data_IF_691218587078
#
_entry.id   IF_691218587078
#
_cell.length_a   1.000
_cell.length_b   1.000
_cell.length_c   1.000
_cell.angle_alpha   90.00
_cell.angle_beta   90.00
_cell.angle_gamma   90.00
#
_symmetry.space_group_name_H-M   'P 1'
#
loop_
_entity.id
_entity.type
_entity.pdbx_description
1 polymer ?
#
# COMPACT_ATOMS: atom_id res chain seq x y z
N UNK A 1 -28.42 -20.44 13.83
CA UNK A 1 -28.51 -20.45 15.92
C UNK A 1 -27.06 -21.54 16.05
N UNK A 2 -26.03 -20.48 17.00
CA UNK A 2 -26.05 -19.39 17.80
C UNK A 2 -24.16 -19.07 17.69
N UNK A 3 -23.98 -18.07 17.82
CA UNK A 3 -22.52 -17.72 18.70
C UNK A 3 -22.31 -18.32 20.11
N UNK A 4 -21.29 -18.17 20.49
CA UNK A 4 -20.90 -17.58 22.24
C UNK A 4 -20.61 -16.80 22.00
N UNK A 5 -20.67 -15.69 22.89
CA UNK A 5 -20.95 -15.25 23.70
C UNK A 5 -20.00 -14.92 25.14
N UNK A 6 -19.79 -13.33 24.78
CA UNK A 6 -18.90 -12.56 25.69
C UNK A 6 -19.41 -12.79 27.22
N UNK A 7 -18.45 -13.20 27.58
CA UNK A 7 -18.57 -13.10 29.12
C UNK A 7 -17.88 -11.84 29.89
N UNK A 8 -18.51 -10.73 29.98
CA UNK A 8 -18.13 -9.79 30.90
C UNK A 8 -17.70 -10.06 32.44
N UNK A 9 -16.29 -9.51 33.05
CA UNK A 9 -16.10 -9.61 34.43
C UNK A 9 -16.04 -8.19 34.91
N UNK A 10 -17.08 -7.53 35.19
CA UNK A 10 -16.73 -6.66 36.07
C UNK A 10 -16.38 -7.06 37.44
N UNK A 11 -15.18 -6.37 37.74
CA UNK A 11 -14.82 -6.78 39.42
C UNK A 11 -14.85 -4.71 39.93
N UNK A 12 -16.19 -4.78 40.48
CA UNK A 12 -16.50 -3.40 41.21
C UNK A 12 -15.03 -3.89 42.57
N UNK A 13 -14.51 -2.96 42.80
CA UNK A 13 -13.84 -2.23 44.14
C UNK A 13 -13.44 -1.05 44.50
N UNK A 14 -14.48 -0.83 45.61
CA UNK A 14 -14.14 0.45 46.84
C UNK A 14 -13.55 1.92 46.12
N UNK A 15 -14.56 2.64 47.13
CA UNK A 15 -14.25 4.46 47.21
C UNK A 15 -13.60 4.11 48.05
N UNK A 16 -12.91 4.73 48.57
CA UNK A 16 -12.73 5.56 49.97
C UNK A 16 -12.75 7.12 49.93
N UNK A 17 -13.40 7.76 50.80
CA UNK A 17 -13.86 8.91 50.77
C UNK A 17 -13.10 10.06 51.81
N UNK A 18 -12.51 10.77 51.70
CA UNK A 18 -12.20 11.97 52.79
C UNK A 18 -10.68 11.77 52.50
N UNK A 19 -10.14 13.50 52.47
CA UNK A 19 -10.58 14.53 53.18
C UNK A 19 -9.98 16.39 52.30
N UNK A 20 -10.02 17.20 53.38
CA UNK A 20 -10.09 18.81 52.61
C UNK A 20 -8.72 18.97 53.44
N UNK A 21 -7.98 19.84 52.53
CA UNK A 21 -6.85 20.62 52.50
C UNK A 21 -6.57 21.45 51.78
N UNK A 22 -6.54 22.97 52.17
CA UNK A 22 -6.43 24.31 51.27
C UNK A 22 -4.59 24.53 51.20
N UNK A 23 -4.40 24.66 50.25
CA UNK A 23 -2.65 24.40 50.32
C UNK A 23 -2.45 25.62 48.97
N UNK A 24 -1.83 26.82 49.12
CA UNK A 24 -1.18 27.87 48.17
C UNK A 24 0.08 27.73 47.42
N UNK A 25 -0.52 27.84 45.75
CA UNK A 25 0.75 28.59 45.34
C UNK A 25 2.08 27.67 44.95
N UNK A 26 2.13 27.24 43.53
CA UNK A 26 3.89 27.34 43.16
C UNK A 26 3.87 27.23 41.49
N UNK A 27 4.43 28.69 41.34
CA UNK A 27 4.84 28.54 40.05
C UNK A 27 4.48 27.89 39.22
N UNK A 28 4.22 28.83 37.38
CA UNK A 28 4.05 28.14 36.61
C UNK A 28 5.21 27.84 35.73
N UNK A 29 5.66 26.52 35.34
CA UNK A 29 6.44 26.20 34.49
C UNK A 29 5.79 26.38 33.06
N UNK A 30 6.87 26.59 31.77
CA UNK A 30 6.37 26.74 30.79
C UNK A 30 6.60 25.08 30.42
N UNK A 31 4.99 24.69 30.46
CA UNK A 31 5.67 23.45 29.44
C UNK A 31 5.12 23.90 28.14
N UNK A 32 6.70 23.73 27.80
CA UNK A 32 7.25 23.70 25.98
C UNK A 32 6.56 22.33 25.98
N UNK A 33 5.67 22.62 24.78
CA UNK A 33 4.69 21.47 24.43
C UNK A 33 5.57 20.59 23.19
N UNK A 34 6.43 20.32 23.60
CA UNK A 34 7.08 19.58 22.19
C UNK A 34 6.19 18.77 20.87
N UNK A 35 5.38 19.86 20.87
CA UNK A 35 4.63 19.14 19.34
C UNK A 35 5.00 19.20 17.90
N UNK A 36 6.41 18.16 18.22
CA UNK A 36 6.82 17.79 17.08
C UNK A 36 7.09 16.79 16.63
N UNK A 37 6.80 15.38 17.35
CA UNK A 37 7.24 14.15 17.17
C UNK A 37 5.69 13.05 16.53
N UNK A 38 4.94 13.71 16.14
CA UNK A 38 3.73 12.72 15.71
C UNK A 38 3.44 13.18 14.13
N UNK A 39 3.74 14.08 13.56
CA UNK A 39 4.08 14.38 11.92
C UNK A 39 5.60 13.85 11.74
N UNK A 40 6.63 13.40 12.58
CA UNK A 40 8.26 12.64 11.91
C UNK A 40 7.75 11.57 11.89
N UNK A 41 6.85 10.70 12.73
CA UNK A 41 6.44 9.40 12.65
C UNK A 41 5.77 8.69 11.56
N UNK A 42 4.56 9.63 11.02
CA UNK A 42 3.19 9.18 10.09
C UNK A 42 4.85 9.15 8.77
N UNK A 43 5.36 10.24 8.38
CA UNK A 43 5.73 10.41 7.07
C UNK A 43 7.05 9.33 6.91
N UNK A 44 7.85 8.67 8.16
CA UNK A 44 8.24 7.59 7.92
C UNK A 44 7.87 6.46 7.36
N UNK A 45 6.75 6.17 8.09
CA UNK A 45 5.52 4.94 7.56
C UNK A 45 4.89 5.09 5.78
N UNK A 46 4.95 5.98 5.53
CA UNK A 46 4.16 6.34 4.29
C UNK A 46 6.07 5.94 2.84
N UNK A 47 6.65 6.68 3.33
CA UNK A 47 7.98 6.62 2.75
C UNK A 47 8.43 4.98 2.94
N UNK A 48 8.36 4.37 3.86
CA UNK A 48 9.01 2.80 3.65
C UNK A 48 7.77 1.83 3.31
N UNK A 49 6.56 2.12 2.54
CA UNK A 49 5.61 1.62 2.54
C UNK A 49 5.39 1.80 0.81
N UNK A 50 5.73 3.02 0.05
CA UNK A 50 5.65 3.24 -1.38
C UNK A 50 7.06 2.45 -1.09
N UNK A 51 8.42 2.37 -0.92
CA UNK A 51 9.60 1.82 -1.23
C UNK A 51 9.77 0.30 -0.94
N UNK A 52 9.05 -0.43 -0.39
CA UNK A 52 7.94 -1.62 -0.49
C UNK A 52 7.21 -2.29 -1.68
N UNK A 53 6.75 -1.37 -2.20
CA UNK A 53 5.59 -1.65 -2.64
C UNK A 53 6.73 -1.32 -4.05
N UNK A 54 7.06 -0.43 -4.52
CA UNK A 54 8.36 -0.93 -5.50
C UNK A 54 9.25 -1.68 -5.75
N UNK A 55 9.67 -2.04 -4.99
CA UNK A 55 10.83 -3.06 -4.97
C UNK A 55 9.82 -4.55 -5.36
N UNK A 56 8.33 -4.50 -4.79
CA UNK A 56 7.77 -5.68 -4.82
C UNK A 56 7.46 -5.71 -6.52
N UNK A 57 7.31 -4.52 -6.98
CA UNK A 57 6.67 -4.92 -8.65
C UNK A 57 7.71 -5.26 -9.52
N UNK A 58 8.84 -4.35 -8.92
CA UNK A 58 9.93 -4.64 -9.88
C UNK A 58 10.70 -6.20 -10.14
N UNK A 59 10.66 -7.38 -8.51
CA UNK A 59 10.97 -8.81 -8.36
C UNK A 59 9.50 -8.89 -9.21
N UNK A 60 8.60 -8.56 -9.54
CA UNK A 60 7.29 -8.99 -10.13
C UNK A 60 7.74 -9.51 -11.74
N UNK A 61 7.85 -8.09 -12.59
CA UNK A 61 8.40 -7.53 -13.54
C UNK A 61 9.66 -8.48 -13.98
N UNK A 62 10.74 -9.02 -13.17
CA UNK A 62 12.22 -9.37 -13.06
C UNK A 62 11.42 -11.10 -13.55
N UNK A 63 10.64 -11.99 -12.13
CA UNK A 63 9.94 -12.92 -12.62
C UNK A 63 9.39 -13.60 -14.08
N UNK A 64 8.50 -12.22 -14.31
CA UNK A 64 7.68 -12.92 -15.59
C UNK A 64 8.56 -12.61 -16.80
N UNK A 65 9.76 -11.68 -16.92
CA UNK A 65 10.51 -11.38 -18.22
C UNK A 65 11.44 -12.68 -17.91
N UNK A 66 11.82 -13.76 -16.76
CA UNK A 66 12.65 -14.69 -16.75
C UNK A 66 11.37 -15.71 -17.22
N UNK A 67 10.15 -16.32 -17.18
CA UNK A 67 9.33 -16.72 -17.53
C UNK A 67 9.27 -17.03 -18.72
N UNK A 68 8.59 -15.45 -19.22
CA UNK A 68 8.82 -15.63 -21.15
C UNK A 68 10.19 -15.90 -21.35
N UNK A 69 11.12 -16.01 -21.10
CA UNK A 69 12.59 -16.62 -21.90
C UNK A 69 12.18 -17.95 -21.20
N UNK A 70 12.27 -18.75 -20.80
CA UNK A 70 11.95 -20.38 -20.31
C UNK A 70 10.48 -20.57 -21.46
N UNK A 71 9.50 -19.68 -21.65
CA UNK A 71 8.40 -20.32 -22.49
C UNK A 71 8.47 -20.34 -24.02
N UNK A 72 9.72 -19.09 -24.37
CA UNK A 72 10.01 -19.15 -25.36
C UNK A 72 11.29 -20.34 -25.96
N UNK A 73 11.88 -20.37 -25.01
CA UNK A 73 12.89 -21.73 -24.87
C UNK A 73 11.97 -23.36 -25.29
N UNK A 74 10.82 -23.59 -24.51
CA UNK A 74 9.73 -24.38 -24.58
C UNK A 74 9.30 -24.51 -25.93
N UNK A 75 8.71 -23.17 -26.34
CA UNK A 75 7.82 -23.44 -27.78
C UNK A 75 8.78 -23.13 -28.68
N UNK A 76 9.87 -23.06 -28.70
CA UNK A 76 11.42 -23.13 -29.50
C UNK A 76 11.35 -24.79 -30.18
N UNK A 77 11.53 -25.27 -28.72
CA UNK A 77 11.26 -26.93 -29.18
C UNK A 77 10.06 -27.67 -29.14
N UNK A 78 9.55 -27.43 -28.70
CA UNK A 78 7.97 -27.80 -29.31
C UNK A 78 7.40 -27.46 -30.57
N UNK A 79 8.16 -26.62 -31.51
CA UNK A 79 7.82 -26.30 -32.63
C UNK A 79 9.27 -26.87 -33.53
N UNK A 80 9.79 -27.64 -32.72
CA UNK A 80 11.49 -27.89 -33.71
C UNK A 80 10.85 -29.46 -33.54
N UNK A 81 10.24 -30.39 -32.42
CA UNK A 81 10.08 -31.62 -32.69
C UNK A 81 9.47 -32.23 -34.10
N UNK A 82 9.42 -33.31 -34.17
CA UNK A 82 8.72 -34.07 -34.92
C UNK A 82 7.52 -34.09 -34.77
N UNK A 83 7.63 -34.55 -33.59
CA UNK A 83 6.32 -35.25 -32.71
C UNK A 83 5.53 -34.29 -32.78
N UNK A 84 5.55 -33.20 -32.22
CA UNK A 84 5.06 -31.68 -31.76
C UNK A 84 4.46 -31.19 -32.96
N UNK A 85 3.21 -32.10 -34.06
CA UNK A 85 2.55 -31.08 -35.61
C UNK A 85 2.36 -29.57 -34.51
N UNK A 86 1.66 -29.00 -35.65
CA UNK A 86 1.63 -27.39 -35.99
C UNK A 86 0.69 -27.05 -34.95
N UNK A 87 -0.01 -28.10 -34.36
CA UNK A 87 -1.25 -27.87 -33.35
C UNK A 87 -0.31 -27.53 -31.69
N UNK A 88 0.59 -28.13 -31.24
CA UNK A 88 1.20 -28.42 -30.67
C UNK A 88 2.68 -26.98 -30.05
N UNK A 89 3.07 -27.15 -31.77
CA UNK A 89 3.67 -25.08 -31.87
C UNK A 89 3.00 -24.12 -31.58
N UNK A 90 1.51 -24.47 -32.45
CA UNK A 90 0.91 -23.39 -31.93
C UNK A 90 0.72 -23.26 -30.39
N UNK A 91 0.06 -23.70 -29.69
CA UNK A 91 0.00 -24.06 -28.38
C UNK A 91 0.60 -23.45 -27.47
N UNK A 92 2.03 -23.90 -27.39
CA UNK A 92 3.51 -23.08 -26.69
C UNK A 92 3.69 -21.84 -27.13
N UNK A 93 3.52 -21.23 -27.98
CA UNK A 93 3.30 -19.97 -28.13
C UNK A 93 1.79 -19.40 -27.62
N UNK A 94 0.65 -19.82 -28.03
CA UNK A 94 0.16 -19.20 -26.80
C UNK A 94 0.44 -19.03 -25.75
N UNK A 95 1.13 -19.66 -25.12
CA UNK A 95 1.69 -19.94 -23.69
C UNK A 95 2.40 -18.66 -23.36
N UNK A 96 2.90 -18.56 -24.35
CA UNK A 96 3.89 -17.40 -24.62
C UNK A 96 3.30 -15.47 -24.80
N UNK A 97 2.14 -15.84 -25.14
CA UNK A 97 1.26 -14.78 -25.85
C UNK A 97 0.65 -14.14 -24.29
N UNK A 98 0.49 -15.42 -23.58
CA UNK A 98 -0.68 -14.61 -21.89
C UNK A 98 0.67 -14.48 -21.44
N UNK A 99 1.77 -14.91 -20.74
CA UNK A 99 2.83 -14.49 -19.68
C UNK A 99 3.13 -13.21 -20.54
N UNK A 100 3.54 -12.85 -21.46
CA UNK A 100 3.65 -11.51 -22.18
C UNK A 100 2.49 -10.61 -22.06
N UNK A 101 1.27 -10.97 -22.28
CA UNK A 101 0.43 -10.00 -21.92
C UNK A 101 0.31 -9.68 -19.87
N UNK A 102 0.30 -10.83 -19.28
CA UNK A 102 1.23 -10.56 -18.31
C UNK A 102 1.63 -9.81 -17.52
N UNK A 103 2.71 -9.67 -18.61
CA UNK A 103 3.91 -8.31 -18.09
C UNK A 103 3.53 -7.04 -18.41
N UNK A 104 2.65 -7.33 -19.41
CA UNK A 104 2.37 -6.01 -20.45
C UNK A 104 0.84 -4.95 -19.29
N UNK A 105 0.11 -6.22 -18.60
CA UNK A 105 -0.95 -5.63 -17.87
C UNK A 105 0.11 -5.22 -16.75
N UNK A 106 0.98 -5.49 -15.78
CA UNK A 106 1.57 -5.32 -15.02
C UNK A 106 2.19 -3.83 -15.15
N UNK A 107 3.08 -3.88 -16.12
CA UNK A 107 3.39 -2.50 -16.87
C UNK A 107 2.27 -1.59 -16.61
N UNK A 108 1.26 -1.71 -17.43
CA UNK A 108 0.34 -0.67 -17.98
C UNK A 108 -0.14 -0.40 -16.36
N UNK A 109 -0.56 -1.64 -15.17
CA UNK A 109 -0.94 -0.79 -14.15
C UNK A 109 0.01 -0.29 -13.18
N UNK A 110 1.04 -0.72 -12.83
CA UNK A 110 2.22 0.50 -12.88
C UNK A 110 1.87 1.80 -13.11
N UNK A 111 1.89 2.17 -14.09
CA UNK A 111 1.93 3.29 -14.82
C UNK A 111 0.28 4.30 -14.09
N UNK A 112 -0.87 3.22 -14.40
CA UNK A 112 -1.18 3.74 -13.61
C UNK A 112 -2.44 4.19 -12.43
N UNK A 113 -1.17 3.20 -11.66
CA UNK A 113 -1.27 3.32 -10.43
C UNK A 113 0.13 4.24 -9.75
N UNK A 114 0.98 4.93 -10.73
CA UNK A 114 1.69 5.83 -10.46
C UNK A 114 0.90 7.00 -10.25
N UNK A 115 -0.43 7.43 -9.31
CA UNK A 115 -1.20 8.39 -8.68
C UNK A 115 -0.09 9.44 -8.19
N UNK A 116 0.29 10.27 -8.60
CA UNK A 116 0.67 11.87 -7.74
C UNK A 116 0.56 11.45 -6.25
N UNK A 117 1.81 11.04 -5.40
CA UNK A 117 1.76 10.93 -4.50
C UNK A 117 0.97 12.01 -3.09
N UNK A 118 0.96 13.37 -3.63
CA UNK A 118 -0.29 14.06 -3.24
C UNK A 118 -1.73 13.88 -3.10
N UNK A 119 -2.48 13.38 -4.52
CA UNK A 119 -3.79 13.27 -4.42
C UNK A 119 -4.28 12.30 -3.35
N UNK A 120 -4.12 11.04 -2.46
CA UNK A 120 -3.95 10.47 -1.66
C UNK A 120 -4.06 11.72 -0.23
N UNK A 121 -3.51 12.16 -0.24
CA UNK A 121 -3.51 13.85 0.80
C UNK A 121 -4.27 14.65 0.51
N UNK A 122 -4.54 15.11 -0.90
CA UNK A 122 -5.72 16.36 -1.14
C UNK A 122 -7.16 15.71 -0.79
N UNK A 123 -7.10 14.54 -1.53
CA UNK A 123 -8.53 13.66 -0.97
C UNK A 123 -9.09 13.97 -0.07
N UNK A 124 -7.95 14.03 0.92
CA UNK A 124 -8.26 14.25 2.92
C UNK A 124 -8.18 15.38 3.40
N UNK A 125 -7.50 16.46 2.72
CA UNK A 125 -6.88 17.54 3.37
C UNK A 125 -7.31 18.75 1.94
N UNK A 126 -8.51 19.12 1.53
CA UNK A 126 -8.29 20.09 0.61
C UNK A 126 -8.39 21.62 0.59
N UNK A 127 -8.19 21.78 2.03
CA UNK A 127 -7.80 23.44 2.16
C UNK A 127 -6.43 23.12 2.67
N UNK A 128 -5.55 22.37 2.36
CA UNK A 128 -3.99 22.58 2.91
C UNK A 128 -3.92 23.37 1.78
N UNK A 129 -2.64 24.05 1.75
CA UNK A 129 -2.26 24.95 0.68
C UNK A 129 -1.35 24.38 -0.44
N UNK A 130 -0.63 22.64 0.12
CA UNK A 130 -0.61 22.00 -1.27
C UNK A 130 -1.56 21.54 -2.12
N UNK A 131 -3.15 21.98 -1.51
CA UNK A 131 -4.01 20.99 -2.14
C UNK A 131 -5.53 22.30 -2.67
N UNK A 132 -4.79 23.55 -2.24
CA UNK A 132 -5.80 24.56 -2.85
C UNK A 132 -6.09 24.83 -4.32
N UNK A 133 -6.77 24.63 -5.01
CA UNK A 133 -7.70 24.56 -6.31
C UNK A 133 -7.92 25.91 -6.61
N UNK A 134 -7.52 26.87 -6.96
CA UNK A 134 -7.93 28.20 -7.63
C UNK A 134 -8.46 27.45 -8.70
N UNK A 135 -10.12 27.91 -8.75
CA UNK A 135 -10.67 28.11 -10.24
C UNK A 135 -10.38 29.70 -10.64
N UNK A 136 -10.06 29.35 -11.51
CA UNK A 136 -9.88 30.67 -12.56
C UNK A 136 -11.89 30.64 -13.12
N UNK A 137 -11.78 31.67 -12.55
CA UNK A 137 -13.38 32.26 -12.39
C UNK A 137 -12.89 33.19 -14.31
N UNK A 138 -12.64 32.87 -15.28
CA UNK A 138 -12.66 33.16 -16.73
C UNK A 138 -14.15 33.61 -17.18
N UNK A 139 -14.81 35.27 -17.29
CA UNK A 139 -15.40 35.39 -17.86
C UNK A 139 -15.18 36.26 -18.88
#
# INVERSE_FOLDING_TARGET
MASPSLTSLFSAAALPAGVSGAGVRTLGAPASVRQCSHRQRRGRLVAASVKWRYKGTARKEAALSELIERKVAEATEACAGEEAGEAGCRVAWDEVEEVSQARADLRRRIAEGADDPLEPFCSHNPLADDCAVVYDDDE
#
